data_IF_899913325675
#
_entry.id   IF_899913325675
#
_cell.length_a   1.000
_cell.length_b   1.000
_cell.length_c   1.000
_cell.angle_alpha   90.00
_cell.angle_beta   90.00
_cell.angle_gamma   90.00
#
_symmetry.space_group_name_H-M   'P 1'
#
loop_
_entity.id
_entity.type
_entity.pdbx_description
1 polymer ?
#
# COMPACT_ATOMS: atom_id res chain seq x y z
N UNK A 1 17.56 33.52 1.57
CA UNK A 1 17.65 31.69 1.32
C UNK A 1 17.35 31.07 1.17
N UNK A 2 18.05 29.91 0.44
CA UNK A 2 17.67 29.09 -0.97
C UNK A 2 16.79 27.79 0.15
N UNK A 3 15.21 28.35 -0.11
CA UNK A 3 14.73 26.95 0.78
C UNK A 3 14.47 25.87 -0.85
N UNK A 4 14.89 24.88 -0.34
CA UNK A 4 14.96 23.99 -1.41
C UNK A 4 13.61 23.26 -2.05
N UNK A 5 13.23 23.10 -3.36
CA UNK A 5 12.30 22.52 -3.67
C UNK A 5 12.12 21.13 -3.80
N UNK A 6 12.39 20.87 -2.54
CA UNK A 6 11.57 19.54 -2.33
C UNK A 6 10.06 18.49 -2.34
N UNK A 7 9.68 18.42 -3.38
CA UNK A 7 8.83 17.74 -3.31
C UNK A 7 8.02 16.71 -2.06
N UNK A 8 6.75 17.17 -1.68
CA UNK A 8 6.06 16.37 -0.88
C UNK A 8 7.18 14.85 -0.51
N UNK A 9 7.26 14.83 0.99
CA UNK A 9 7.89 13.04 0.68
C UNK A 9 7.73 11.85 0.32
N UNK A 10 8.29 11.44 -0.49
CA UNK A 10 7.42 10.05 -1.02
C UNK A 10 6.81 9.13 -0.05
N UNK A 11 6.22 8.51 0.27
CA UNK A 11 5.12 7.39 1.19
C UNK A 11 6.12 6.25 1.01
N UNK A 12 6.16 5.14 2.22
CA UNK A 12 6.42 3.96 2.01
C UNK A 12 6.09 3.18 0.77
N UNK A 13 6.95 2.34 0.58
CA UNK A 13 6.85 0.90 -0.91
C UNK A 13 7.16 -0.44 -0.30
N UNK A 14 6.16 -1.59 -0.22
CA UNK A 14 5.97 -2.29 0.22
C UNK A 14 5.64 -3.80 -1.49
N UNK A 15 6.91 -4.70 -1.57
CA UNK A 15 6.37 -5.50 -2.39
C UNK A 15 5.80 -6.86 -1.33
N UNK A 16 4.77 -7.23 -1.84
CA UNK A 16 4.33 -8.77 -1.46
C UNK A 16 5.36 -9.88 -1.73
N UNK A 17 5.76 -10.79 -0.60
CA UNK A 17 6.82 -12.05 -1.47
C UNK A 17 6.80 -13.04 -1.85
N UNK A 18 5.51 -13.20 -2.04
CA UNK A 18 4.57 -14.16 -3.09
C UNK A 18 3.07 -14.18 -3.52
N UNK A 19 2.94 -12.43 -4.05
CA UNK A 19 1.88 -12.62 -4.76
C UNK A 19 2.54 -11.20 -5.60
N UNK A 20 1.88 -10.79 -6.55
CA UNK A 20 2.35 -9.64 -7.58
C UNK A 20 1.72 -8.41 -7.12
N UNK A 21 1.75 -8.18 -5.97
CA UNK A 21 1.19 -7.03 -5.36
C UNK A 21 2.51 -5.86 -4.31
N UNK A 22 2.01 -5.15 -4.74
CA UNK A 22 2.69 -3.46 -4.48
C UNK A 22 1.63 -2.58 -3.47
N UNK A 23 2.46 -2.61 -2.55
CA UNK A 23 1.57 -1.18 -1.77
C UNK A 23 2.62 -0.04 -1.99
N UNK A 24 2.09 1.36 -1.97
CA UNK A 24 2.23 2.57 -2.69
C UNK A 24 1.58 3.35 -1.77
N UNK A 25 2.51 4.17 -0.37
CA UNK A 25 1.95 5.09 -0.02
C UNK A 25 2.05 6.35 -0.53
N UNK A 26 1.37 7.64 -0.47
CA UNK A 26 1.35 8.83 -0.82
C UNK A 26 2.13 10.01 0.31
N UNK A 27 2.93 9.40 1.35
CA UNK A 27 3.05 10.19 2.22
C UNK A 27 2.69 11.01 2.72
N UNK A 28 1.08 11.24 2.71
CA UNK A 28 0.11 11.10 3.92
C UNK A 28 -0.79 10.24 4.66
N UNK A 29 -1.88 9.76 4.10
CA UNK A 29 -2.53 9.39 4.49
C UNK A 29 -3.23 8.07 3.47
N UNK A 30 -2.91 8.47 2.29
CA UNK A 30 -3.59 7.41 1.53
C UNK A 30 -2.59 6.37 0.87
N UNK A 31 -3.14 4.92 1.07
CA UNK A 31 -2.25 3.62 0.82
C UNK A 31 -2.97 3.18 -0.59
N UNK A 32 -2.11 3.03 -1.61
CA UNK A 32 -2.73 2.36 -2.70
C UNK A 32 -2.15 0.73 -3.11
N UNK A 33 -3.19 0.31 -3.25
CA UNK A 33 -2.76 -1.36 -3.88
C UNK A 33 -2.70 -1.66 -5.41
N UNK A 34 -1.52 -2.13 -5.89
CA UNK A 34 -1.34 -2.17 -7.25
C UNK A 34 -1.28 -3.70 -7.65
N UNK A 35 -1.86 -4.17 -8.20
CA UNK A 35 -0.87 -5.43 -9.21
C UNK A 35 -0.01 -4.90 -10.23
N UNK A 36 1.56 -5.56 -10.27
CA UNK A 36 2.45 -4.71 -10.60
C UNK A 36 2.20 -5.69 -11.96
N UNK A 37 1.53 -7.22 -11.92
CA UNK A 37 2.13 -7.88 -13.00
C UNK A 37 0.78 -7.31 -14.52
N UNK A 38 -0.07 -6.67 -14.07
CA UNK A 38 -1.27 -6.53 -14.62
C UNK A 38 -1.21 -4.99 -14.76
N UNK A 39 0.21 -3.98 -13.90
CA UNK A 39 -0.57 -2.87 -14.10
C UNK A 39 -1.72 -1.86 -13.47
N UNK A 40 -1.86 -2.62 -12.73
CA UNK A 40 -3.40 -2.32 -12.71
C UNK A 40 -3.87 -2.00 -10.93
N UNK A 41 -4.43 -0.67 -10.38
CA UNK A 41 -4.25 -0.32 -9.25
C UNK A 41 -5.79 -1.09 -9.01
N UNK A 42 -5.81 -1.68 -8.06
CA UNK A 42 -6.83 -2.38 -7.56
C UNK A 42 -7.49 -1.65 -6.65
N UNK A 43 -6.82 -0.92 -5.66
CA UNK A 43 -7.75 -0.57 -3.95
C UNK A 43 -7.02 1.14 -3.83
N UNK A 44 -7.87 1.74 -3.06
CA UNK A 44 -6.43 2.94 -2.84
C UNK A 44 -8.01 3.35 -0.94
N UNK A 45 -7.01 3.32 -0.26
CA UNK A 45 -7.96 3.04 1.40
C UNK A 45 -6.95 4.46 2.22
N UNK A 46 -7.79 4.96 2.81
CA UNK A 46 -7.21 6.32 4.14
C UNK A 46 -6.31 5.07 5.47
N UNK A 47 -5.36 5.60 5.52
CA UNK A 47 -4.84 4.63 6.23
C UNK A 47 -5.18 5.39 8.25
N UNK A 48 -6.39 6.21 7.92
CA UNK A 48 -6.83 6.93 9.01
C UNK A 48 -5.81 7.60 9.97
N UNK A 49 -4.88 8.56 9.11
CA UNK A 49 -3.88 9.48 10.07
C UNK A 49 -4.44 10.02 10.55
N UNK A 50 -3.54 10.58 11.85
CA UNK A 50 -4.72 11.85 13.26
C UNK A 50 -4.00 13.01 12.04
N UNK A 51 -4.71 14.34 11.56
CA UNK A 51 -4.69 15.09 10.89
C UNK A 51 -2.74 15.64 10.98
N UNK A 52 -1.99 15.54 10.11
CA UNK A 52 -0.94 15.98 9.81
C UNK A 52 0.31 15.45 10.20
N UNK A 53 -0.39 13.76 10.93
CA UNK A 53 0.56 12.67 10.49
C UNK A 53 0.87 12.20 9.34
N UNK A 54 2.01 11.93 8.83
CA UNK A 54 2.31 11.14 7.63
C UNK A 54 2.57 9.78 7.40
N UNK A 55 2.33 8.89 6.71
CA UNK A 55 2.72 7.93 6.63
C UNK A 55 4.12 7.02 6.51
N UNK A 56 4.70 6.66 7.01
CA UNK A 56 6.21 6.45 7.62
C UNK A 56 7.01 5.00 7.14
N UNK A 57 5.74 3.96 7.34
CA UNK A 57 6.34 2.86 6.97
C UNK A 57 5.21 1.69 6.88
N UNK A 58 5.55 0.63 5.92
CA UNK A 58 4.68 -0.08 5.22
C UNK A 58 5.49 -1.37 5.41
N UNK A 59 4.82 -2.57 6.14
CA UNK A 59 5.47 -3.32 6.01
C UNK A 59 4.38 -5.03 5.84
N UNK A 60 4.57 -6.06 5.61
CA UNK A 60 4.01 -7.35 5.07
C UNK A 60 4.02 -7.96 6.44
N UNK A 61 3.28 -8.89 6.87
CA UNK A 61 3.26 -9.59 8.33
C UNK A 61 2.36 -10.75 7.50
N UNK A 62 2.75 -12.05 8.03
CA UNK A 62 2.22 -13.56 7.65
C UNK A 62 1.82 -13.66 6.64
N UNK A 63 3.39 -13.24 4.98
CA UNK A 63 3.34 -13.19 3.93
C UNK A 63 2.86 -14.75 3.80
N UNK A 64 3.33 -15.82 3.75
CA UNK A 64 2.78 -17.08 3.34
C UNK A 64 1.39 -17.80 3.35
N UNK A 65 0.78 -17.15 3.99
CA UNK A 65 -0.25 -17.36 4.09
C UNK A 65 -1.81 -16.69 3.22
N UNK A 66 -2.91 -17.32 3.43
CA UNK A 66 -3.81 -16.33 3.23
C UNK A 66 -4.43 -15.20 3.91
N UNK A 67 -4.04 -15.07 4.97
CA UNK A 67 -4.37 -14.36 6.00
C UNK A 67 -3.01 -13.45 6.10
N UNK A 68 -2.61 -12.92 4.67
CA UNK A 68 -1.40 -12.25 4.66
C UNK A 68 -2.07 -10.24 5.29
N UNK A 69 -1.37 -9.92 6.06
CA UNK A 69 -1.20 -8.39 6.97
C UNK A 69 -0.52 -7.41 6.36
N UNK A 70 -0.69 -6.33 6.07
CA UNK A 70 -0.24 -4.93 6.30
C UNK A 70 -0.24 -4.15 7.22
N UNK A 71 1.09 -4.25 7.59
CA UNK A 71 0.89 -3.43 9.14
C UNK A 71 1.86 -2.03 8.05
N UNK A 72 0.71 -0.92 8.55
CA UNK A 72 1.43 0.44 8.16
C UNK A 72 1.80 1.53 9.62
N UNK A 73 2.73 2.28 9.74
CA UNK A 73 3.31 2.84 10.53
C UNK A 73 3.16 4.68 10.45
N UNK A 74 2.29 5.54 11.33
CA UNK A 74 2.83 6.75 10.95
C UNK A 74 3.44 7.15 11.93
N UNK A 75 3.74 8.79 11.97
CA UNK A 75 4.54 9.43 12.29
C UNK A 75 3.70 9.99 13.91
N UNK A 76 2.41 9.80 14.00
CA UNK A 76 1.11 10.08 15.47
C UNK A 76 1.68 8.62 16.09
N UNK A 77 2.67 8.05 15.89
CA UNK A 77 3.02 6.89 16.79
C UNK A 77 2.23 5.80 16.88
N UNK A 78 1.38 5.35 16.22
CA UNK A 78 0.08 4.72 15.85
C UNK A 78 0.72 3.34 14.73
N UNK A 79 0.60 2.41 15.17
CA UNK A 79 0.54 1.30 13.37
C UNK A 79 -0.68 0.98 14.11
N UNK A 80 -1.16 0.29 12.54
CA UNK A 80 -2.35 0.22 12.44
C UNK A 80 -1.87 -1.18 11.36
N UNK A 81 -2.85 -2.03 11.29
CA UNK A 81 -2.93 -3.46 10.80
C UNK A 81 -4.22 -4.11 10.08
N UNK A 82 -4.21 -3.97 8.62
CA UNK A 82 -4.96 -4.36 7.59
C UNK A 82 -4.77 -5.83 7.16
N UNK A 83 -6.32 -5.84 6.83
CA UNK A 83 -6.29 -7.74 6.20
C UNK A 83 -7.43 -7.17 4.77
N UNK A 84 -7.31 -8.42 4.36
CA UNK A 84 -8.51 -8.15 3.45
C UNK A 84 -7.86 -7.71 1.99
N UNK A 85 -6.54 -8.07 1.81
CA UNK A 85 -5.69 -7.18 0.55
C UNK A 85 -5.71 -8.09 -0.71
N UNK A 86 -5.22 -9.53 0.15
CA UNK A 86 -4.71 -10.39 -1.10
C UNK A 86 -6.13 -10.92 -1.67
N UNK A 87 -7.21 -10.85 -1.14
CA UNK A 87 -8.63 -11.26 -1.61
C UNK A 87 -9.26 -10.18 -2.89
N UNK A 88 -8.49 -9.10 -2.30
CA UNK A 88 -8.67 -7.45 -3.38
C UNK A 88 -7.93 -8.06 -4.54
N UNK A 89 -6.89 -8.93 -4.83
CA UNK A 89 -5.92 -8.86 -5.70
C UNK A 89 -6.68 -9.99 -6.66
N UNK A 90 -6.61 -11.17 -5.83
CA UNK A 90 -7.65 -12.80 -6.34
C UNK A 90 -8.74 -12.30 -7.25
N UNK A 91 -9.52 -11.50 -6.35
CA UNK A 91 -10.71 -10.81 -7.31
C UNK A 91 -10.93 -10.68 -8.62
N UNK A 92 -9.86 -9.33 -8.56
CA UNK A 92 -9.65 -8.48 -9.23
C UNK A 92 -8.93 -9.13 -10.49
N UNK A 93 -7.69 -10.00 -10.24
CA UNK A 93 -7.02 -10.90 -11.35
C UNK A 93 -8.11 -11.86 -12.13
N UNK A 94 -9.30 -12.51 -11.11
CA UNK A 94 -10.24 -12.73 -11.65
C UNK A 94 -11.20 -12.37 -12.52
N UNK A 95 -12.02 -11.03 -12.44
CA UNK A 95 -12.39 -10.34 -13.32
C UNK A 95 -11.58 -9.90 -14.53
N UNK A 96 -10.37 -9.74 -14.17
CA UNK A 96 -9.49 -9.73 -15.63
C UNK A 96 -9.35 -10.64 -16.50
N UNK A 97 -9.35 -11.75 -15.66
CA UNK A 97 -9.49 -12.87 -16.80
C UNK A 97 -10.78 -13.52 -17.05
N UNK A 98 -12.07 -12.94 -16.68
CA UNK A 98 -13.10 -12.88 -17.22
C UNK A 98 -13.79 -11.44 -18.40
N UNK A 99 -12.58 -10.68 -18.83
CA UNK A 99 -13.02 -10.02 -19.50
C UNK A 99 -12.69 -10.02 -20.91
N UNK A 100 -13.36 -10.48 -21.96
CA UNK A 100 -13.05 -11.43 -23.23
C UNK A 100 -12.00 -10.35 -23.42
N UNK A 101 -11.01 -10.83 -23.99
CA UNK A 101 -9.89 -10.11 -24.97
C UNK A 101 -10.33 -9.18 -26.10
N UNK A 102 -10.49 -7.86 -25.70
CA UNK A 102 -11.24 -6.71 -26.73
C UNK A 102 -9.61 -7.17 -27.43
N UNK A 103 -9.66 -7.43 -28.38
CA UNK A 103 -8.63 -7.66 -29.77
C UNK A 103 -8.73 -6.49 -30.01
N UNK A 104 -7.28 -5.42 -29.67
CA UNK A 104 -6.61 -4.72 -30.38
C UNK A 104 -7.53 -4.48 -31.69
N UNK A 105 -8.49 -3.77 -31.72
CA UNK A 105 -9.67 -3.06 -32.52
C UNK A 105 -9.07 -1.69 -33.07
N UNK A 106 -8.79 -1.45 -33.49
CA UNK A 106 -8.43 0.29 -34.38
C UNK A 106 -9.23 0.89 -34.11
N UNK A 107 -9.69 1.88 -34.55
CA UNK A 107 -10.01 3.52 -33.98
C UNK A 107 -11.26 3.42 -34.23
N UNK A 108 -12.01 2.21 -35.06
CA UNK A 108 -13.22 2.35 -35.78
C UNK A 108 -14.06 0.79 -35.64
N UNK A 109 -14.52 0.34 -34.55
CA UNK A 109 -15.14 -0.64 -33.46
C UNK A 109 -16.57 0.15 -32.69
N UNK A 110 -17.31 0.39 -33.51
CA UNK A 110 -19.08 0.92 -33.25
C UNK A 110 -19.60 -0.33 -32.86
N UNK A 111 -20.69 0.20 -31.44
CA UNK A 111 -21.71 0.02 -30.96
C UNK A 111 -22.23 -1.62 -31.33
N UNK A 112 -21.70 -1.99 -30.45
CA UNK A 112 -23.57 -3.21 -30.15
C UNK A 112 -23.16 -3.36 -28.34
N UNK A 113 -24.13 -3.79 -27.82
CA UNK A 113 -24.39 -4.60 -26.65
C UNK A 113 -24.04 -4.03 -25.51
N UNK A 114 -25.70 -3.98 -24.61
CA UNK A 114 -25.74 -4.27 -23.20
C UNK A 114 -25.97 -5.32 -22.77
N UNK A 115 -24.71 -5.18 -21.80
CA UNK A 115 -23.98 -6.54 -20.97
C UNK A 115 -25.23 -6.41 -19.65
N UNK A 116 -26.12 -6.21 -18.86
CA UNK A 116 -26.29 -6.47 -17.62
C UNK A 116 -25.18 -7.46 -16.66
N UNK A 117 -24.30 -6.67 -15.93
CA UNK A 117 -22.94 -7.55 -15.74
C UNK A 117 -23.25 -6.95 -13.60
N UNK A 118 -23.49 -7.94 -13.26
CA UNK A 118 -22.74 -8.54 -12.26
C UNK A 118 -22.81 -7.38 -11.07
N UNK A 119 -23.45 -6.52 -10.57
CA UNK A 119 -23.19 -5.48 -8.94
C UNK A 119 -23.33 -6.60 -7.89
N UNK A 120 -22.52 -8.00 -8.14
CA UNK A 120 -22.31 -8.09 -6.66
C UNK A 120 -21.28 -7.46 -5.85
N UNK A 121 -21.87 -7.15 -4.58
CA UNK A 121 -21.79 -5.96 -3.61
C UNK A 121 -20.68 -6.60 -3.20
N UNK A 122 -19.65 -5.88 -3.89
CA UNK A 122 -17.96 -6.25 -3.51
C UNK A 122 -18.17 -6.11 -1.68
N UNK A 123 -17.87 -7.26 -0.79
CA UNK A 123 -17.69 -7.12 0.68
C UNK A 123 -16.33 -7.29 1.28
N UNK A 124 -15.63 -7.21 -0.16
CA UNK A 124 -13.91 -7.81 0.28
C UNK A 124 -13.25 -5.97 -0.17
N UNK A 125 -12.53 -5.92 0.61
CA UNK A 125 -11.52 -4.32 1.09
C UNK A 125 -10.84 -4.23 2.25
N UNK A 126 -10.39 -3.32 2.34
CA UNK A 126 -8.99 -3.22 3.27
C UNK A 126 -9.86 -3.39 4.67
N UNK A 127 -9.58 -4.41 5.83
CA UNK A 127 -9.91 -4.47 6.91
C UNK A 127 -9.37 -3.86 8.10
N UNK A 128 -9.67 -2.85 8.78
CA UNK A 128 -8.78 -2.37 9.77
C UNK A 128 -9.03 -3.63 10.80
N UNK A 129 -7.96 -4.82 11.23
CA UNK A 129 -7.61 -5.60 12.22
C UNK A 129 -7.62 -4.98 13.34
N UNK A 130 -6.53 -4.25 13.52
CA UNK A 130 -6.02 -3.19 14.87
C UNK A 130 -5.34 -1.85 14.24
N UNK A 131 -5.08 -1.32 15.15
CA UNK A 131 -4.41 -0.15 15.60
C UNK A 131 -3.96 -0.57 17.37
N UNK A 132 -2.55 -0.11 17.37
CA UNK A 132 -2.03 0.17 18.57
C UNK A 132 -0.79 1.72 18.42
N UNK A 133 -0.83 2.13 20.02
CA UNK A 133 0.03 3.19 20.18
C UNK A 133 1.46 2.21 20.44
N UNK A 134 2.53 3.10 19.39
CA UNK A 134 3.87 2.35 19.70
C UNK A 134 3.95 2.86 21.44
N UNK A 135 4.69 2.24 22.45
CA UNK A 135 5.01 2.66 23.58
C UNK A 135 5.90 3.81 23.23
N UNK A 136 5.89 4.67 24.50
CA UNK A 136 6.61 6.25 23.87
C UNK A 136 8.21 5.97 23.99
N UNK A 137 8.56 5.50 24.63
CA UNK A 137 10.06 4.73 25.04
C UNK A 137 10.76 4.58 24.24
N UNK A 138 9.95 4.00 23.01
CA UNK A 138 10.42 3.10 22.12
C UNK A 138 10.38 4.51 20.68
N UNK A 139 9.98 5.17 20.69
CA UNK A 139 9.53 6.47 19.71
C UNK A 139 11.30 7.47 20.13
N UNK A 140 11.83 7.27 21.12
CA UNK A 140 12.97 7.96 21.49
C UNK A 140 14.43 7.27 21.29
N UNK A 141 14.36 5.99 20.15
CA UNK A 141 15.31 5.07 20.25
C UNK A 141 16.12 5.70 18.81
N UNK A 142 16.94 7.00 18.92
CA UNK A 142 17.61 7.59 17.99
C UNK A 142 18.12 6.76 17.37
N UNK A 143 18.24 7.02 15.83
CA UNK A 143 18.99 6.40 15.03
C UNK A 143 20.42 6.89 15.41
N UNK A 144 21.28 5.59 16.28
CA UNK A 144 22.25 5.26 16.09
C UNK A 144 23.34 5.68 15.28
N UNK A 145 23.62 6.44 14.20
CA UNK A 145 24.62 7.18 13.41
C UNK A 145 25.57 6.69 14.24
N UNK A 146 26.55 5.58 13.54
CA UNK A 146 27.27 4.76 14.40
C UNK A 146 28.54 5.95 13.77
N UNK A 147 29.11 6.91 13.95
CA UNK A 147 29.89 7.61 13.76
C UNK A 147 31.48 6.74 14.61
N UNK A 148 31.77 6.21 13.79
CA UNK A 148 33.33 5.45 14.24
C UNK A 148 34.48 6.96 13.73
N UNK A 149 34.48 7.68 15.00
CA UNK A 149 35.26 8.48 15.37
C UNK A 149 36.52 7.73 15.50
N UNK A 150 37.36 7.24 14.81
CA UNK A 150 38.86 6.90 14.96
C UNK A 150 39.60 7.70 15.71
N UNK A 151 40.40 7.25 17.27
CA UNK A 151 40.95 7.84 17.70
C UNK A 151 42.35 7.17 17.74
N UNK A 152 43.34 7.50 17.00
CA UNK A 152 44.44 7.44 17.11
C UNK A 152 45.16 8.54 18.28
N UNK A 153 46.11 7.91 19.26
CA UNK A 153 47.45 8.74 19.76
C UNK A 153 47.26 8.50 21.46
N UNK A 154 48.31 7.86 22.16
CA UNK A 154 48.78 8.14 23.24
C UNK A 154 49.08 7.12 24.23
#
# INVERSE_FOLDING_TARGET
>A
GGGGGGGPPLGPLAFHSYAPLLVVGDGRDAVALWNYEEGLRLLTFSNRNRGGARLSAGLWVNEPGADSLLLTGATDGVLRVWGGLLEACDGAAAEAAARPSERRGGPYAGLSGGGAGFRQRQLWGPRLVTACHVAPDLVTGGRAGGSLAGGAGG
#
